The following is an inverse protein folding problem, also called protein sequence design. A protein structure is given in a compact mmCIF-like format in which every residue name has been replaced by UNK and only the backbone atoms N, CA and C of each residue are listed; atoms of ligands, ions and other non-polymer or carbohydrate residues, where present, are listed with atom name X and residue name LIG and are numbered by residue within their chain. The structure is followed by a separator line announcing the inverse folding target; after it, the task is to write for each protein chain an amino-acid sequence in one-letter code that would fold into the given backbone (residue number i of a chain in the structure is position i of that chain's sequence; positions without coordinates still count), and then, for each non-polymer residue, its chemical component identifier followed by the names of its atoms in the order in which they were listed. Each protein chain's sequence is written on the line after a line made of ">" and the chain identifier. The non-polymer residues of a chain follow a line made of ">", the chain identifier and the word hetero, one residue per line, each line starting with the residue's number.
data_IF_346702831019
#
_entry.id   IF_346702831019
#
_cell.length_a   1.000
_cell.length_b   1.000
_cell.length_c   1.000
_cell.angle_alpha   90.00
_cell.angle_beta   90.00
_cell.angle_gamma   90.00
#
_symmetry.space_group_name_H-M   'P 1'
#
loop_
_entity.id
_entity.type
_entity.pdbx_description
1 polymer ?
#
# COMPACT_ATOMS: atom_id res chain seq x y z
N UNK A 1 -2.84 19.18 -19.45
CA UNK A 1 -1.77 18.36 -19.99
C UNK A 1 -2.68 17.26 -21.11
N UNK A 2 -2.22 16.91 -22.19
CA UNK A 2 -2.44 15.77 -23.10
C UNK A 2 -2.95 14.38 -22.64
N UNK A 3 -4.18 14.05 -22.87
CA UNK A 3 -4.63 12.93 -22.33
C UNK A 3 -3.67 11.62 -22.83
N UNK A 4 -3.34 10.96 -21.28
CA UNK A 4 -2.24 9.94 -21.61
C UNK A 4 -3.16 8.84 -21.83
N UNK A 5 -2.40 7.16 -22.26
CA UNK A 5 -2.46 6.17 -22.28
C UNK A 5 -1.53 4.96 -21.21
N UNK A 6 -2.60 4.63 -20.24
CA UNK A 6 -1.40 4.11 -19.04
C UNK A 6 -1.99 2.72 -19.18
N UNK A 7 -0.75 2.13 -18.68
CA UNK A 7 -0.89 0.69 -18.35
C UNK A 7 -0.66 0.33 -16.43
N UNK A 8 -1.29 0.23 -15.73
CA UNK A 8 -1.24 -0.83 -13.86
C UNK A 8 -0.34 -1.40 -14.65
N UNK A 9 0.57 -1.86 -13.33
CA UNK A 9 1.06 -2.83 -12.77
C UNK A 9 1.03 -3.26 -11.32
N UNK A 10 0.45 -3.90 -10.98
CA UNK A 10 -0.14 -3.39 -9.60
C UNK A 10 0.37 -5.16 -8.67
N UNK A 11 1.26 -5.32 -8.06
CA UNK A 11 1.46 -6.16 -6.56
C UNK A 11 0.26 -6.95 -6.29
N UNK A 12 -0.32 -7.80 -6.39
CA UNK A 12 -1.56 -8.81 -6.23
C UNK A 12 -1.59 -9.52 -4.85
N UNK A 13 0.05 -9.82 -4.20
CA UNK A 13 -0.42 -9.99 -2.90
C UNK A 13 -0.88 -9.60 -1.54
N UNK A 14 -0.94 -8.33 -1.43
CA UNK A 14 -1.10 -7.55 -0.59
C UNK A 14 -2.56 -7.16 -0.82
N UNK A 15 -3.43 -6.21 -0.13
CA UNK A 15 -4.78 -5.69 -0.65
C UNK A 15 -4.64 -4.22 -0.61
N UNK A 16 -3.35 -3.40 -0.26
CA UNK A 16 -2.86 -2.25 0.08
C UNK A 16 -3.15 -1.67 -1.42
N UNK A 17 -1.39 -2.57 -2.32
CA UNK A 17 -1.12 -2.12 -3.57
C UNK A 17 -2.07 -1.57 -4.62
N UNK A 18 -3.37 -3.08 -4.37
CA UNK A 18 -4.35 -3.14 -4.87
C UNK A 18 -5.51 -2.01 -4.92
N UNK A 19 -5.76 -1.26 -3.49
CA UNK A 19 -6.13 -0.46 -2.85
C UNK A 19 -5.73 1.33 -3.51
N UNK A 20 -4.40 1.15 -3.80
CA UNK A 20 -3.56 2.41 -4.00
C UNK A 20 -3.46 2.55 -5.96
N UNK A 21 -3.77 1.15 -6.40
CA UNK A 21 -4.16 1.32 -7.79
C UNK A 21 -5.72 1.72 -8.28
N UNK A 22 -6.94 1.63 -7.15
CA UNK A 22 -7.66 2.10 -7.49
C UNK A 22 -7.82 3.42 -7.44
N UNK A 23 -7.56 3.86 -6.05
CA UNK A 23 -7.74 5.40 -5.72
C UNK A 23 -6.50 6.25 -6.83
N UNK A 24 -5.47 5.71 -7.45
CA UNK A 24 -4.89 6.62 -8.62
C UNK A 24 -6.05 6.09 -9.61
N UNK A 25 -6.61 5.30 -10.18
CA UNK A 25 -7.64 5.29 -11.25
C UNK A 25 -8.21 5.81 -11.42
N UNK A 26 -8.86 6.22 -10.41
CA UNK A 26 -10.12 7.10 -10.24
C UNK A 26 -9.57 8.60 -10.39
N UNK A 27 -8.19 9.18 -9.51
CA UNK A 27 -7.74 10.21 -9.53
C UNK A 27 -7.25 10.58 -10.89
N UNK A 28 -6.64 9.79 -12.16
CA UNK A 28 -6.28 9.56 -13.40
C UNK A 28 -7.81 10.05 -14.48
N UNK A 29 -8.40 8.99 -13.95
CA UNK A 29 -9.77 9.30 -15.10
C UNK A 29 -10.44 10.42 -14.60
N UNK A 30 -10.15 11.18 -13.74
CA UNK A 30 -10.54 12.56 -13.39
C UNK A 30 -10.17 13.52 -14.40
N UNK A 31 -9.06 13.32 -14.56
CA UNK A 31 -7.92 14.37 -15.21
C UNK A 31 -7.96 13.84 -16.63
N UNK A 32 -8.89 13.09 -17.16
CA UNK A 32 -9.04 12.78 -18.51
C UNK A 32 -8.03 12.11 -18.94
N UNK A 33 -7.37 10.79 -18.14
CA UNK A 33 -6.15 10.13 -18.80
C UNK A 33 -6.88 8.41 -18.47
N UNK A 34 -6.27 7.35 -19.38
CA UNK A 34 -7.07 6.12 -19.73
C UNK A 34 -6.55 5.25 -19.34
N UNK A 35 -6.41 4.50 -18.25
CA UNK A 35 -5.93 3.24 -18.06
C UNK A 35 -6.51 1.88 -19.75
N UNK A 36 -5.56 1.55 -19.71
CA UNK A 36 -5.90 0.39 -20.90
C UNK A 36 -6.23 -0.58 -21.02
N UNK A 37 -4.62 -0.97 -19.62
CA UNK A 37 -4.73 -2.36 -19.32
C UNK A 37 -3.97 -2.34 -17.70
N UNK A 38 -4.49 -3.33 -17.16
CA UNK A 38 -3.89 -3.63 -15.85
C UNK A 38 -3.08 -5.23 -15.87
N UNK A 39 -2.00 -5.17 -15.05
CA UNK A 39 -1.51 -6.44 -15.31
C UNK A 39 -1.22 -6.58 -13.49
N UNK A 40 -1.79 -7.92 -13.04
CA UNK A 40 -1.48 -8.35 -11.51
C UNK A 40 -0.63 -9.37 -11.20
N UNK A 41 0.51 -8.99 -10.98
CA UNK A 41 1.58 -9.78 -10.35
C UNK A 41 0.94 -10.78 -8.92
N UNK A 42 0.63 -11.74 -9.46
CA UNK A 42 0.31 -12.80 -8.40
C UNK A 42 0.77 -14.54 -8.08
N UNK A 43 0.52 -14.85 -6.75
CA UNK A 43 1.42 -16.03 -6.92
C UNK A 43 0.11 -17.66 -7.52
N UNK A 44 0.84 -18.71 -7.58
CA UNK A 44 0.05 -19.57 -8.06
C UNK A 44 -1.07 -19.91 -7.57
N UNK A 45 -1.53 -19.42 -6.31
CA UNK A 45 -2.32 -20.15 -5.70
C UNK A 45 -3.11 -19.03 -4.88
N UNK A 46 -3.17 -17.30 -4.91
CA UNK A 46 -4.01 -16.06 -5.26
C UNK A 46 -4.56 -15.91 -6.48
N UNK A 47 -5.95 -16.10 -6.13
CA UNK A 47 -7.27 -15.33 -7.23
C UNK A 47 -7.37 -13.70 -6.30
N UNK A 48 -7.40 -13.17 -7.92
CA UNK A 48 -7.56 -11.70 -7.69
C UNK A 48 -9.08 -10.91 -7.42
N UNK A 49 -8.73 -10.22 -6.14
CA UNK A 49 -10.58 -10.50 -5.80
C UNK A 49 -10.94 -9.23 -6.47
N UNK A 50 -12.37 -9.74 -6.32
CA UNK A 50 -13.66 -9.72 -7.11
C UNK A 50 -13.59 -7.42 -6.99
N UNK A 51 -13.51 -7.20 -5.51
CA UNK A 51 -13.73 -5.75 -5.52
C UNK A 51 -12.52 -4.96 -6.19
N UNK A 52 -11.41 -5.74 -6.79
CA UNK A 52 -10.56 -5.06 -8.08
C UNK A 52 -10.80 -5.22 -9.19
N UNK A 53 -11.03 -5.91 -9.91
CA UNK A 53 -11.33 -6.40 -10.96
C UNK A 53 -12.78 -5.96 -11.76
N UNK A 54 -13.78 -5.95 -10.87
CA UNK A 54 -14.96 -5.36 -11.16
C UNK A 54 -14.67 -3.70 -10.94
N UNK A 55 -13.71 -3.22 -10.56
CA UNK A 55 -13.69 -1.32 -10.74
C UNK A 55 -13.21 -0.91 -12.39
N UNK A 56 -12.81 -2.14 -13.12
CA UNK A 56 -12.04 -1.42 -13.91
C UNK A 56 -12.91 -2.22 -15.86
N UNK A 57 -13.04 -1.34 -16.43
CA UNK A 57 -13.55 -1.73 -17.71
C UNK A 57 -12.61 -2.35 -18.58
N UNK A 58 -11.50 -2.44 -18.25
CA UNK A 58 -10.02 -2.51 -19.14
C UNK A 58 -9.97 -4.05 -18.53
N UNK A 59 -9.24 -4.78 -19.12
CA UNK A 59 -8.51 -6.17 -19.10
C UNK A 59 -7.34 -6.15 -17.80
N UNK A 60 -7.96 -6.96 -16.66
CA UNK A 60 -7.23 -7.10 -15.56
C UNK A 60 -6.76 -8.72 -16.14
N UNK A 61 -5.30 -8.79 -16.00
CA UNK A 61 -4.54 -9.88 -16.60
C UNK A 61 -3.48 -10.17 -15.42
N UNK A 62 -3.82 -11.62 -14.98
CA UNK A 62 -2.96 -12.09 -13.85
C UNK A 62 -1.93 -12.32 -14.79
N UNK A 63 -0.66 -12.16 -14.08
CA UNK A 63 0.83 -12.58 -14.29
C UNK A 63 1.35 -13.63 -13.25
N UNK A 64 2.50 -14.65 -13.30
CA UNK A 64 3.04 -15.06 -12.21
C UNK A 64 3.58 -14.56 -11.67
N UNK A 65 4.18 -13.59 -10.73
CA UNK A 65 5.50 -12.85 -10.02
C UNK A 65 6.08 -13.54 -9.16
N UNK A 66 7.22 -12.92 -8.87
CA UNK A 66 7.87 -13.54 -7.61
C UNK A 66 7.78 -12.66 -6.51
N UNK A 67 7.46 -13.59 -5.19
CA UNK A 67 6.51 -12.87 -4.03
C UNK A 67 7.44 -13.58 -2.70
N UNK A 68 7.32 -13.80 -1.39
CA UNK A 68 7.61 -13.58 -0.46
C UNK A 68 6.78 -15.49 0.26
N UNK A 69 7.87 -16.37 0.32
CA UNK A 69 7.30 -17.60 1.09
C UNK A 69 6.97 -17.38 2.60
N UNK A 70 6.13 -17.66 2.98
CA UNK A 70 5.53 -17.61 4.00
C UNK A 70 5.79 -19.14 4.99
N UNK A 71 6.38 -19.04 5.85
CA UNK A 71 6.41 -20.16 6.87
C UNK A 71 5.50 -20.93 7.00
N UNK A 72 5.82 -22.59 7.06
CA UNK A 72 4.54 -23.79 7.18
C UNK A 72 3.29 -23.36 8.25
N UNK A 73 3.59 -22.17 9.08
CA UNK A 73 2.78 -22.17 10.02
C UNK A 73 2.39 -20.54 9.23
N UNK A 74 2.39 -19.63 8.37
CA UNK A 74 2.01 -18.31 8.03
C UNK A 74 2.21 -17.43 8.97
N UNK A 75 3.36 -17.56 9.93
CA UNK A 75 3.28 -16.29 10.98
C UNK A 75 4.73 -15.71 10.87
N UNK A 76 5.51 -16.23 9.90
CA UNK A 76 6.92 -15.64 9.17
C UNK A 76 7.32 -15.80 8.19
N UNK A 77 7.86 -14.70 7.22
CA UNK A 77 8.45 -14.86 6.03
C UNK A 77 9.79 -15.97 6.33
N UNK A 78 10.18 -17.12 5.28
CA UNK A 78 11.12 -17.16 5.43
C UNK A 78 11.56 -17.46 4.10
N UNK A 79 13.09 -15.99 4.54
CA UNK A 79 13.81 -15.83 3.49
C UNK A 79 14.90 -17.04 2.44
N UNK A 80 15.14 -17.69 2.84
CA UNK A 80 15.95 -18.45 2.22
C UNK A 80 15.03 -19.66 1.48
N UNK A 81 13.99 -20.03 1.81
CA UNK A 81 13.18 -20.72 1.13
C UNK A 81 12.22 -19.82 -0.32
N UNK A 82 11.90 -18.29 0.41
CA UNK A 82 11.84 -17.46 -0.99
C UNK A 82 12.62 -17.43 -2.10
N UNK A 83 13.48 -17.64 -1.68
CA UNK A 83 14.79 -17.39 -2.95
C UNK A 83 14.85 -19.10 -3.94
N UNK A 84 14.84 -19.97 -2.93
CA UNK A 84 14.93 -21.37 -3.79
C UNK A 84 13.61 -21.42 -4.45
N UNK A 85 12.25 -21.24 -4.03
CA UNK A 85 10.83 -21.13 -4.47
C UNK A 85 10.97 -19.93 -5.56
N UNK A 86 11.66 -19.04 -5.46
CA UNK A 86 11.47 -18.15 -7.01
C UNK A 86 12.68 -18.38 -8.19
N UNK A 87 14.07 -18.93 -7.76
CA UNK A 87 14.27 -19.72 -8.44
C UNK A 87 14.02 -20.71 -9.26
N UNK A 88 13.28 -21.74 -8.98
CA UNK A 88 12.50 -22.81 -9.16
C UNK A 88 11.26 -22.54 -10.35
N UNK A 89 11.09 -21.29 -10.33
CA UNK A 89 9.88 -20.62 -10.72
C UNK A 89 10.50 -19.87 -12.19
N UNK A 90 11.34 -20.12 -12.03
CA UNK A 90 12.25 -19.03 -13.35
C UNK A 90 11.78 -19.25 -14.54
N UNK A 91 11.11 -20.04 -15.30
CA UNK A 91 10.19 -20.64 -16.23
C UNK A 91 9.50 -19.81 -16.53
N UNK A 92 8.81 -19.92 -15.54
CA UNK A 92 7.20 -19.07 -15.19
C UNK A 92 7.61 -18.00 -15.58
N UNK A 93 8.16 -16.76 -14.61
CA UNK A 93 8.13 -15.80 -14.87
C UNK A 93 8.76 -14.99 -16.10
N UNK A 94 9.67 -16.11 -17.16
CA UNK A 94 9.79 -15.49 -18.78
C UNK A 94 8.70 -15.60 -19.46
N UNK A 95 7.84 -16.45 -18.74
CA UNK A 95 6.32 -16.71 -19.69
C UNK A 95 6.20 -15.69 -19.16
N UNK A 96 5.52 -14.84 -18.17
CA UNK A 96 4.60 -13.73 -17.22
C UNK A 96 5.32 -12.63 -17.95
N UNK A 97 6.98 -12.27 -18.67
CA UNK A 97 7.22 -11.62 -19.26
C UNK A 97 7.51 -11.00 -20.49
N UNK A 98 7.17 -12.30 -21.15
CA UNK A 98 6.89 -12.48 -22.89
C UNK A 98 5.26 -12.16 -22.63
N UNK A 99 4.29 -12.12 -21.82
CA UNK A 99 3.26 -11.52 -21.73
C UNK A 99 2.82 -10.18 -21.22
N UNK A 100 3.77 -9.42 -20.25
CA UNK A 100 4.24 -7.91 -20.36
C UNK A 100 4.57 -7.47 -21.46
N UNK A 101 5.50 -8.33 -22.20
CA UNK A 101 5.80 -7.59 -23.56
C UNK A 101 4.81 -7.80 -24.51
N UNK A 102 4.13 -8.99 -24.69
CA UNK A 102 2.79 -8.31 -25.64
C UNK A 102 1.98 -7.34 -24.91
N UNK A 103 0.84 -7.40 -23.90
CA UNK A 103 0.44 -6.53 -23.14
C UNK A 103 1.15 -4.48 -23.64
N UNK A 104 2.16 -4.86 -23.62
CA UNK A 104 2.67 -3.80 -23.96
C UNK A 104 3.15 -2.69 -25.27
N UNK A 105 3.29 -4.18 -26.02
CA UNK A 105 3.21 -3.72 -27.25
C UNK A 105 2.04 -3.55 -27.57
N UNK A 106 0.79 -4.40 -27.63
CA UNK A 106 -0.85 -4.21 -27.83
C UNK A 106 -1.15 -2.70 -27.67
N UNK A 107 -0.58 -2.50 -26.36
CA UNK A 107 -1.35 -1.24 -25.88
C UNK A 107 -1.01 0.19 -25.87
N UNK A 108 0.23 0.35 -26.42
CA UNK A 108 1.60 1.15 -26.53
C UNK A 108 1.24 2.88 -25.67
N UNK A 109 1.71 2.10 -24.28
CA UNK A 109 1.63 2.93 -23.48
C UNK A 109 2.16 4.00 -23.19
N UNK A 110 1.61 5.37 -23.14
CA UNK A 110 2.52 6.82 -22.84
C UNK A 110 3.20 6.49 -21.35
N UNK A 111 2.76 5.86 -20.37
CA UNK A 111 3.36 5.54 -19.00
C UNK A 111 2.67 4.26 -18.25
N UNK A 112 3.71 3.79 -17.71
CA UNK A 112 3.37 2.55 -16.89
C UNK A 112 3.02 3.01 -15.44
N UNK A 113 2.40 3.19 -14.69
CA UNK A 113 2.31 3.08 -13.35
C UNK A 113 2.77 1.39 -12.64
N UNK A 114 3.81 1.51 -12.31
CA UNK A 114 4.29 0.26 -11.33
C UNK A 114 4.03 0.66 -9.91
N UNK A 115 3.11 -0.43 -9.01
CA UNK A 115 2.64 -0.37 -7.54
C UNK A 115 3.59 -1.80 -7.31
N UNK A 116 5.07 -1.59 -6.84
CA UNK A 116 5.37 -2.74 -6.48
C UNK A 116 5.80 -4.13 -7.12
N UNK A 117 5.66 -4.06 -8.06
CA UNK A 117 5.37 -5.11 -9.29
C UNK A 117 7.36 -5.36 -9.72
N UNK A 118 7.32 -6.57 -9.28
CA UNK A 118 8.80 -6.72 -9.53
C UNK A 118 9.17 -7.09 -10.96
N UNK A 119 8.30 -7.57 -11.88
CA UNK A 119 8.26 -8.43 -13.21
C UNK A 119 8.55 -6.51 -14.66
N UNK A 120 7.87 -5.82 -13.85
CA UNK A 120 8.06 -4.00 -14.71
C UNK A 120 9.63 -3.64 -14.25
N UNK A 121 9.87 -4.14 -13.33
CA UNK A 121 11.19 -3.09 -12.92
C UNK A 121 12.54 -4.24 -13.85
N UNK A 122 12.29 -5.38 -13.57
CA UNK A 122 12.90 -6.33 -14.69
C UNK A 122 12.65 -6.05 -16.13
N UNK A 123 11.46 -5.92 -16.63
CA UNK A 123 11.42 -5.50 -17.91
C UNK A 123 12.20 -3.82 -18.32
N UNK A 124 11.66 -3.57 -17.50
CA UNK A 124 12.69 -1.76 -17.66
C UNK A 124 14.17 -2.07 -17.86
N UNK A 125 14.76 -2.91 -17.11
CA UNK A 125 16.10 -3.04 -17.42
C UNK A 125 16.73 -3.82 -18.88
N UNK A 126 15.73 -3.95 -19.98
CA UNK A 126 15.69 -4.63 -21.32
C UNK A 126 16.28 -3.46 -21.86
N UNK A 127 15.72 -2.60 -21.84
CA UNK A 127 16.67 -1.01 -22.36
C UNK A 127 15.63 -0.84 -23.51
N UNK A 128 14.70 -1.43 -24.24
CA UNK A 128 13.95 -1.07 -25.30
C UNK A 128 12.01 -0.24 -24.62
N UNK A 129 12.85 0.60 -24.20
CA UNK A 129 11.23 0.98 -23.97
C UNK A 129 10.96 2.36 -24.45
N UNK A 130 9.36 2.68 -25.11
CA UNK A 130 9.16 3.90 -25.38
C UNK A 130 8.38 5.08 -24.64
N UNK A 131 7.99 4.18 -23.42
CA UNK A 131 6.88 4.88 -22.07
C UNK A 131 7.74 5.34 -21.34
N UNK A 132 7.38 6.46 -20.03
CA UNK A 132 7.71 6.14 -18.89
C UNK A 132 7.40 5.47 -17.67
N UNK A 133 8.40 5.38 -17.15
CA UNK A 133 7.40 4.54 -15.89
C UNK A 133 7.64 5.12 -14.58
N UNK A 134 6.36 5.45 -13.71
CA UNK A 134 5.93 5.72 -12.41
C UNK A 134 5.86 5.05 -11.53
N UNK A 135 6.59 4.97 -10.21
CA UNK A 135 6.85 3.81 -9.21
C UNK A 135 6.29 4.34 -7.99
N UNK A 136 5.10 3.81 -7.89
CA UNK A 136 4.33 4.01 -6.84
C UNK A 136 4.38 3.19 -5.56
N UNK A 137 4.77 3.59 -4.14
CA UNK A 137 4.56 2.33 -2.99
C UNK A 137 5.02 3.07 -1.53
N UNK A 138 4.14 3.01 -0.54
CA UNK A 138 4.58 2.77 1.06
C UNK A 138 6.31 2.28 0.88
N UNK A 139 6.21 1.35 0.59
CA UNK A 139 7.91 0.65 0.41
C UNK A 139 8.62 1.98 0.21
N UNK A 140 8.84 2.55 -0.92
CA UNK A 140 10.11 3.60 -1.10
C UNK A 140 10.23 4.68 -0.16
N UNK A 141 9.51 4.55 0.84
CA UNK A 141 10.06 5.76 1.97
C UNK A 141 10.84 5.03 2.61
N UNK A 142 11.42 3.97 2.80
CA UNK A 142 12.84 2.98 3.43
C UNK A 142 13.45 3.50 2.35
N UNK A 143 13.68 4.25 1.03
CA UNK A 143 15.14 4.64 0.51
C UNK A 143 15.27 6.09 0.85
N UNK A 144 14.37 7.12 1.91
CA UNK A 144 14.10 8.15 2.22
C UNK A 144 15.65 8.39 3.10
N UNK A 145 16.51 9.26 2.74
CA UNK A 145 17.49 9.36 4.31
C UNK A 145 16.72 9.91 5.68
N UNK A 146 15.69 10.73 5.45
CA UNK A 146 14.73 10.50 6.67
C UNK A 146 14.06 10.26 7.31
N UNK A 147 13.99 8.76 6.63
CA UNK A 147 13.31 7.62 7.61
C UNK A 147 14.08 7.23 8.42
N UNK A 148 13.57 6.71 9.67
CA UNK A 148 14.29 5.92 10.88
C UNK A 148 13.91 4.50 10.99
N UNK A 149 14.96 3.62 10.20
CA UNK A 149 13.80 2.15 10.72
C UNK A 149 14.37 2.13 12.37
N UNK A 150 13.31 0.66 12.52
CA UNK A 150 13.60 0.28 13.92
C UNK A 150 14.97 0.01 14.75
N UNK A 151 15.87 0.12 15.63
CA UNK A 151 17.11 -0.60 16.18
C UNK A 151 17.10 -2.07 16.44
N UNK A 152 18.43 -2.55 16.08
CA UNK A 152 18.26 -4.11 16.28
C UNK A 152 18.01 -4.78 15.41
N UNK A 153 17.77 -4.61 13.59
CA UNK A 153 17.19 -5.22 12.80
C UNK A 153 17.98 -4.73 11.55
N UNK A 154 18.87 -4.87 11.48
CA UNK A 154 19.91 -4.06 9.95
C UNK A 154 19.94 -5.12 9.10
N UNK A 155 19.83 -6.77 9.20
CA UNK A 155 19.77 -7.54 7.99
C UNK A 155 18.45 -7.66 7.53
N UNK A 156 16.99 -7.60 8.13
CA UNK A 156 15.98 -7.33 7.75
C UNK A 156 15.68 -5.83 7.29
N UNK A 157 16.32 -5.03 7.72
CA UNK A 157 16.16 -3.54 6.73
C UNK A 157 16.87 -3.41 6.15
N UNK A 158 18.07 -4.11 5.63
CA UNK A 158 19.15 -4.28 4.30
C UNK A 158 18.23 -4.72 3.29
N UNK A 159 17.61 -6.20 3.49
CA UNK A 159 17.06 -6.83 2.73
C UNK A 159 15.65 -5.83 1.89
N UNK A 160 15.31 -5.14 2.89
CA UNK A 160 13.25 -4.39 2.95
C UNK A 160 14.14 -3.15 1.90
N UNK A 161 15.25 -2.83 2.13
CA UNK A 161 15.82 -1.79 1.44
C UNK A 161 16.41 -1.92 -0.40
N UNK A 162 17.18 -3.09 -0.58
CA UNK A 162 17.34 -3.81 -1.49
C UNK A 162 16.52 -4.58 -2.03
N UNK A 163 15.75 -5.28 -1.87
CA UNK A 163 13.86 -5.62 -2.72
C UNK A 163 13.44 -4.33 -3.53
N UNK A 164 13.17 -3.07 -2.11
CA UNK A 164 12.60 -1.88 -2.99
C UNK A 164 13.21 -0.99 -3.84
N UNK A 165 14.38 -1.15 -3.69
CA UNK A 165 15.38 -0.72 -4.56
C UNK A 165 14.93 -1.86 -6.11
N UNK A 166 15.06 -3.20 -6.14
CA UNK A 166 14.83 -3.92 -7.16
C UNK A 166 13.76 -3.42 -7.54
N UNK A 167 12.52 -3.62 -6.91
CA UNK A 167 11.06 -3.21 -7.32
C UNK A 167 10.79 -1.83 -8.30
N UNK A 168 11.80 -0.67 -8.01
CA UNK A 168 11.65 0.53 -8.35
C UNK A 168 13.28 0.36 -9.82
N UNK A 169 13.46 -0.44 -10.24
CA UNK A 169 14.99 -0.14 -11.08
C UNK A 169 14.28 0.35 -12.43
N UNK A 170 14.81 1.34 -13.16
CA UNK A 170 14.36 1.33 -14.29
C UNK A 170 13.09 2.43 -14.45
N UNK A 171 12.67 3.29 -13.30
CA UNK A 171 11.75 3.89 -13.00
C UNK A 171 12.67 5.08 -13.44
N UNK A 172 11.45 6.40 -13.79
CA UNK A 172 12.10 7.74 -13.94
C UNK A 172 11.51 8.60 -12.75
N UNK A 173 10.50 7.81 -12.24
CA UNK A 173 10.32 9.17 -11.29
C UNK A 173 9.38 7.63 -9.79
N UNK A 174 9.90 7.57 -8.40
CA UNK A 174 9.22 6.83 -7.83
C UNK A 174 8.72 8.14 -6.50
N UNK A 175 7.50 7.99 -6.16
CA UNK A 175 6.65 7.96 -5.16
C UNK A 175 6.51 6.98 -3.89
N UNK A 176 7.12 7.67 -3.24
CA UNK A 176 7.07 6.80 -1.52
C UNK A 176 5.81 7.46 -1.13
N UNK A 177 4.91 6.60 -0.79
CA UNK A 177 3.63 7.22 -0.10
C UNK A 177 4.04 7.07 1.51
N UNK A 178 3.91 7.83 1.76
CA UNK A 178 3.85 8.14 3.64
C UNK A 178 2.94 9.22 4.58
N UNK A 179 2.36 8.17 5.47
CA UNK A 179 1.99 9.77 6.64
C UNK A 179 2.37 10.64 6.76
N UNK A 180 3.36 11.19 6.55
CA UNK A 180 3.89 12.38 7.16
C UNK A 180 5.03 12.72 5.44
N UNK A 181 4.75 14.57 5.79
CA UNK A 181 5.80 15.18 4.55
C UNK A 181 6.90 14.93 5.12
N UNK A 182 8.08 14.81 4.10
CA UNK A 182 9.31 14.95 4.24
C UNK A 182 10.51 16.12 3.18
N UNK A 183 11.01 16.36 3.50
CA UNK A 183 11.83 17.66 2.94
C UNK A 183 12.50 16.76 1.69
N UNK A 184 12.77 17.15 0.90
CA UNK A 184 13.31 16.46 -0.49
C UNK A 184 14.48 15.81 -0.37
N UNK A 185 14.38 14.63 -0.55
CA UNK A 185 15.39 13.49 -0.41
C UNK A 185 16.82 13.60 -1.10
N UNK A 186 17.21 14.48 -1.98
CA UNK A 186 18.41 14.86 -2.71
C UNK A 186 18.34 13.75 -4.24
N UNK A 187 17.43 12.90 -3.35
CA UNK A 187 17.12 11.90 -5.14
C UNK A 187 16.29 12.46 -5.84
N UNK A 188 16.75 13.12 -6.94
CA UNK A 188 15.43 13.30 -7.71
C UNK A 188 14.57 12.83 -8.20
N UNK A 189 14.22 11.41 -8.61
CA UNK A 189 14.05 10.46 -8.88
C UNK A 189 12.65 10.07 -7.63
N UNK A 190 13.03 10.30 -6.17
CA UNK A 190 12.27 10.07 -4.88
C UNK A 190 11.56 11.04 -4.61
N UNK A 191 10.58 11.22 -4.66
CA UNK A 191 9.16 12.42 -4.13
C UNK A 191 8.72 11.31 -3.19
N UNK A 192 8.05 12.34 -2.43
CA UNK A 192 7.46 11.90 -1.02
C UNK A 192 5.92 12.56 -1.09
N UNK A 193 4.76 11.46 -1.45
CA UNK A 193 3.53 11.39 -1.80
C UNK A 193 2.42 11.63 -0.46
N UNK A 194 1.48 11.76 -0.49
CA UNK A 194 0.31 11.58 0.40
C UNK A 194 -0.23 10.48 0.45
N UNK A 195 -1.22 9.65 1.27
CA UNK A 195 -1.31 8.47 1.69
C UNK A 195 -2.76 8.70 0.38
N UNK A 196 -2.35 7.47 -0.29
CA UNK A 196 -3.49 7.39 -1.54
C UNK A 196 -5.10 6.58 -0.71
N UNK A 197 -5.75 7.00 -0.20
CA UNK A 197 -6.82 6.40 0.55
C UNK A 197 -7.98 6.17 -0.52
N UNK A 198 -8.66 5.13 -0.39
CA UNK A 198 -10.35 4.76 -1.27
C UNK A 198 -10.96 6.02 -1.03
N UNK A 199 -11.91 6.31 -2.28
CA UNK A 199 -12.61 7.34 -2.68
C UNK A 199 -13.25 7.67 -1.38
N UNK A 200 -14.27 6.18 -1.20
CA UNK A 200 -15.65 6.37 0.06
C UNK A 200 -14.80 6.68 1.73
N UNK A 201 -13.86 6.88 1.92
CA UNK A 201 -13.46 7.10 3.41
C UNK A 201 -13.37 8.84 3.28
N UNK A 202 -13.73 9.72 2.25
CA UNK A 202 -14.06 10.88 1.78
C UNK A 202 -15.45 11.13 2.07
N UNK A 203 -16.24 10.13 2.03
CA UNK A 203 -17.79 10.40 2.04
C UNK A 203 -17.88 10.51 3.41
N UNK A 204 -17.21 9.54 4.29
CA UNK A 204 -17.51 8.83 5.55
C UNK A 204 -17.73 10.48 7.05
N UNK A 205 -18.70 10.34 7.55
CA UNK A 205 -18.49 10.86 8.67
C UNK A 205 -18.08 10.31 9.90
N UNK A 206 -17.22 10.83 10.98
CA UNK A 206 -16.93 9.69 11.97
C UNK A 206 -17.47 10.06 12.97
N UNK A 207 -18.22 9.42 13.46
CA UNK A 207 -18.74 9.20 15.15
C UNK A 207 -17.49 8.29 16.51
N UNK A 208 -18.76 8.11 17.31
CA UNK A 208 -17.87 7.32 18.35
C UNK A 208 -19.30 6.68 19.00
N UNK A 209 -19.51 5.41 18.56
CA UNK A 209 -20.08 3.88 19.38
C UNK A 209 -19.38 3.14 20.03
N UNK A 210 -19.49 2.93 21.50
CA UNK A 210 -18.90 2.46 21.99
C UNK A 210 -18.63 0.67 21.64
N UNK A 211 -17.70 0.28 20.58
CA UNK A 211 -17.39 -1.04 20.21
C UNK A 211 -15.61 -0.80 19.74
N UNK A 212 -14.92 -1.64 20.24
CA UNK A 212 -13.73 -1.71 19.52
C UNK A 212 -13.92 -2.08 18.21
N UNK A 213 -13.41 -1.60 16.53
CA UNK A 213 -12.84 -2.68 15.36
C UNK A 213 -11.71 -3.51 15.61
N UNK A 214 -11.89 -4.98 15.37
CA UNK A 214 -10.43 -5.95 14.96
C UNK A 214 -10.35 -6.12 13.61
N UNK A 215 -9.13 -5.98 13.28
CA UNK A 215 -8.82 -6.18 11.74
C UNK A 215 -7.61 -6.56 11.81
N UNK A 216 -7.25 -8.32 11.87
CA UNK A 216 -6.41 -9.11 11.96
C UNK A 216 -6.94 -10.69 11.19
N UNK A 217 -6.03 -10.60 10.19
CA UNK A 217 -6.57 -11.18 9.24
C UNK A 217 -6.04 -12.84 9.42
N UNK A 218 -4.64 -12.88 10.23
CA UNK A 218 -4.51 -14.30 10.43
C UNK A 218 -5.80 -15.05 11.65
N UNK A 219 -6.01 -15.67 10.84
CA UNK A 219 -7.20 -16.91 12.10
C UNK A 219 -6.65 -16.61 13.29
N UNK A 220 -5.44 -17.46 13.73
CA UNK A 220 -4.39 -17.58 14.86
C UNK A 220 -4.50 -16.54 15.97
N UNK A 221 -5.43 -15.68 15.49
CA UNK A 221 -5.66 -14.94 16.56
C UNK A 221 -7.01 -14.53 17.13
N UNK A 222 -7.88 -15.34 16.73
CA UNK A 222 -9.23 -15.60 16.70
C UNK A 222 -9.82 -16.13 18.45
N UNK A 223 -8.73 -17.02 18.68
CA UNK A 223 -8.60 -17.75 19.90
C UNK A 223 -8.22 -16.93 20.86
N UNK A 224 -7.28 -16.09 20.60
CA UNK A 224 -7.00 -14.65 21.28
C UNK A 224 -7.92 -14.32 22.15
N UNK A 225 -8.32 -13.62 21.06
CA UNK A 225 -9.95 -12.51 21.22
C UNK A 225 -10.91 -13.11 21.79
N UNK A 226 -11.29 -14.14 21.35
CA UNK A 226 -11.98 -15.02 22.39
C UNK A 226 -11.65 -15.58 24.13
N UNK A 227 -10.58 -15.91 23.92
CA UNK A 227 -10.10 -16.12 25.40
C UNK A 227 -9.93 -14.64 26.35
N UNK A 228 -9.31 -13.40 25.65
CA UNK A 228 -9.38 -12.05 26.26
C UNK A 228 -11.11 -11.94 26.61
N UNK A 229 -12.08 -11.88 25.24
CA UNK A 229 -13.23 -11.62 25.66
C UNK A 229 -14.07 -12.19 27.10
N UNK A 230 -14.04 -13.28 27.03
CA UNK A 230 -14.22 -14.03 28.38
C UNK A 230 -14.08 -13.76 29.30
N UNK A 231 -12.71 -13.00 29.97
CA UNK A 231 -12.34 -11.94 30.43
C UNK A 231 -13.18 -10.97 30.83
N UNK A 232 -13.25 -10.17 29.62
CA UNK A 232 -13.86 -8.86 29.90
C UNK A 232 -15.23 -9.00 28.94
N UNK A 233 -15.72 -9.68 29.26
CA UNK A 233 -17.36 -9.52 28.89
C UNK A 233 -18.14 -8.49 28.46
N UNK A 234 -17.71 -7.16 29.20
CA UNK A 234 -18.48 -5.87 28.89
C UNK A 234 -17.83 -5.31 27.14
N UNK A 235 -16.85 -5.65 27.16
CA UNK A 235 -15.94 -4.71 26.16
C UNK A 235 -16.57 -5.27 24.91
N UNK A 236 -17.35 -4.26 23.72
CA UNK A 236 -17.48 -4.61 22.77
C UNK A 236 -16.71 -4.85 21.48
N UNK A 237 -16.64 -6.11 20.92
CA UNK A 237 -15.49 -6.33 19.86
C UNK A 237 -16.20 -6.19 18.49
N UNK A 238 -15.98 -6.15 17.03
CA UNK A 238 -16.28 -6.03 15.98
C UNK A 238 -15.31 -6.62 15.34
N UNK A 239 -14.66 -8.12 14.63
CA UNK A 239 -14.20 -8.90 14.49
C UNK A 239 -14.03 -8.93 12.92
N UNK A 240 -12.84 -8.42 11.69
CA UNK A 240 -12.78 -9.13 10.77
C UNK A 240 -12.12 -10.72 10.71
N UNK A 241 -12.33 -11.15 10.25
CA UNK A 241 -11.34 -12.23 9.70
C UNK A 241 -11.63 -13.15 8.78
N UNK A 242 -10.48 -14.01 7.76
CA UNK A 242 -10.46 -14.71 6.82
C UNK A 242 -10.83 -16.06 7.10
N UNK A 243 -11.50 -16.32 7.89
CA UNK A 243 -11.75 -17.82 8.36
C UNK A 243 -13.13 -18.20 8.01
N UNK A 244 -13.13 -19.73 7.62
CA UNK A 244 -14.05 -20.66 6.59
C UNK A 244 -15.33 -20.77 7.33
N UNK A 245 -15.15 -21.22 8.55
CA UNK A 245 -16.22 -20.83 9.70
C UNK A 245 -17.30 -19.59 9.37
N UNK A 246 -16.46 -18.65 9.18
CA UNK A 246 -17.25 -17.50 9.14
C UNK A 246 -17.67 -17.23 8.23
N UNK A 247 -16.98 -17.45 7.11
CA UNK A 247 -17.42 -16.98 5.56
C UNK A 247 -18.82 -18.15 4.56
N UNK A 248 -18.78 -19.36 5.51
CA UNK A 248 -19.99 -20.12 5.82
C UNK A 248 -21.03 -19.58 6.41
N UNK A 249 -21.02 -18.94 7.20
CA UNK A 249 -22.56 -18.30 8.03
C UNK A 249 -23.27 -17.65 7.37
N UNK A 250 -24.61 -17.69 7.89
CA UNK A 250 -25.38 -16.58 7.15
C UNK A 250 -24.73 -15.09 6.84
N UNK A 251 -24.81 -14.50 6.22
CA UNK A 251 -24.32 -13.00 5.71
C UNK A 251 -23.22 -12.82 6.08
N UNK A 252 -22.09 -14.23 6.29
CA UNK A 252 -20.69 -13.97 6.44
C UNK A 252 -20.46 -13.52 8.02
N UNK A 253 -21.42 -13.76 8.59
CA UNK A 253 -21.35 -13.19 10.38
C UNK A 253 -21.47 -14.51 11.06
N UNK A 254 -20.22 -14.80 12.22
CA UNK A 254 -20.65 -15.34 13.03
C UNK A 254 -20.82 -14.99 14.76
N UNK A 255 -22.09 -14.29 15.46
CA UNK A 255 -21.94 -13.91 16.49
C UNK A 255 -22.18 -14.76 17.64
N UNK A 256 -21.22 -14.48 18.50
CA UNK A 256 -20.64 -15.08 19.80
C UNK A 256 -22.09 -15.19 21.10
N UNK A 257 -21.52 -13.71 20.75
CA UNK A 257 -22.83 -13.14 22.16
C UNK A 257 -23.09 -11.54 22.00
N UNK A 258 -23.51 -11.11 22.70
CA UNK A 258 -24.05 -9.75 22.27
C UNK A 258 -22.73 -8.60 22.11
N UNK A 259 -21.86 -8.68 22.97
CA UNK A 259 -20.63 -7.76 22.58
C UNK A 259 -19.39 -8.89 22.23
N UNK A 260 -19.22 -9.65 21.12
CA UNK A 260 -18.40 -10.33 20.41
C UNK A 260 -19.29 -10.95 19.21
N UNK A 261 -18.56 -10.54 18.08
CA UNK A 261 -18.79 -10.94 16.76
C UNK A 261 -17.89 -10.79 15.69
N UNK A 262 -17.80 -11.83 14.81
CA UNK A 262 -16.95 -11.93 13.81
C UNK A 262 -17.86 -11.71 12.68
N UNK A 263 -16.68 -10.89 11.70
CA UNK A 263 -17.56 -10.70 9.80
C UNK A 263 -16.56 -11.57 9.06
N UNK A 264 -17.42 -11.91 7.85
CA UNK A 264 -15.88 -12.06 6.73
C UNK A 264 -15.70 -10.94 6.03
N UNK A 265 -14.19 -10.81 5.27
CA UNK A 265 -14.17 -9.81 4.49
C UNK A 265 -15.27 -8.91 3.63
N UNK A 266 -15.75 -7.55 4.21
CA UNK A 266 -16.55 -7.01 3.30
C UNK A 266 -16.00 -5.56 3.31
N UNK A 267 -15.46 -4.81 2.42
CA UNK A 267 -14.62 -4.08 2.42
C UNK A 267 -15.66 -2.44 2.92
N UNK A 268 -16.76 -2.61 2.33
CA UNK A 268 -17.80 -1.57 2.65
C UNK A 268 -18.30 -1.27 3.97
N UNK A 269 -18.48 -2.49 4.50
CA UNK A 269 -18.77 -2.81 5.92
C UNK A 269 -17.63 -2.15 6.80
N UNK A 270 -16.66 -2.62 6.27
CA UNK A 270 -15.57 -2.59 6.89
C UNK A 270 -15.31 -1.08 7.31
N UNK A 271 -15.10 0.06 6.35
CA UNK A 271 -15.11 1.44 6.36
C UNK A 271 -15.97 1.83 7.29
N UNK A 272 -17.55 1.64 6.93
CA UNK A 272 -18.45 2.18 7.69
C UNK A 272 -18.55 1.84 9.02
N UNK A 273 -18.29 0.82 9.47
CA UNK A 273 -17.71 0.35 11.18
C UNK A 273 -16.14 0.96 11.64
N UNK A 274 -15.26 1.03 10.62
CA UNK A 274 -14.15 2.04 11.50
C UNK A 274 -14.88 3.78 11.42
N UNK A 275 -15.42 4.05 10.71
CA UNK A 275 -16.24 5.64 11.08
C UNK A 275 -16.91 5.57 12.19
N UNK A 276 -17.81 4.67 12.68
CA UNK A 276 -18.31 4.46 13.69
C UNK A 276 -17.42 4.02 15.05
N UNK A 277 -16.79 3.01 15.21
CA UNK A 277 -15.57 2.45 16.25
C UNK A 277 -15.17 3.77 17.25
N UNK A 278 -15.01 3.14 18.73
CA UNK A 278 -13.66 3.81 19.06
C UNK A 278 -12.66 3.88 19.39
N UNK A 279 -12.13 2.52 18.43
CA UNK A 279 -10.67 2.91 17.62
C UNK A 279 -10.31 1.08 17.12
N UNK A 280 -9.25 1.49 16.36
CA UNK A 280 -9.00 0.11 15.52
C UNK A 280 -7.85 -0.72 15.90
N UNK A 281 -7.99 -2.12 16.16
CA UNK A 281 -6.66 -3.17 16.62
C UNK A 281 -6.36 -3.77 15.11
N UNK A 282 -5.12 -3.44 14.53
CA UNK A 282 -5.06 -3.50 13.41
C UNK A 282 -3.29 -4.73 13.55
N UNK A 283 -3.20 -5.38 12.24
CA UNK A 283 -1.73 -5.89 11.98
C UNK A 283 -0.81 -4.96 11.44
N UNK A 284 -1.02 -3.56 11.89
CA UNK A 284 -0.55 -2.42 10.97
C UNK A 284 0.11 -2.25 9.19
N UNK A 285 -0.74 -2.86 8.61
CA UNK A 285 -1.19 -2.50 7.65
C UNK A 285 -1.22 -0.80 7.22
N UNK A 286 -0.63 -0.62 5.53
CA UNK A 286 -0.60 0.62 5.83
C UNK A 286 -1.73 1.91 5.17
N UNK A 287 -2.78 0.98 4.94
CA UNK A 287 -3.56 1.71 4.18
C UNK A 287 -4.99 1.72 5.21
N UNK A 288 -5.11 0.54 5.94
CA UNK A 288 -5.89 0.68 7.36
C UNK A 288 -5.28 1.69 8.62
N UNK A 289 -4.09 1.69 8.44
CA UNK A 289 -3.96 2.72 9.97
C UNK A 289 -3.92 4.24 9.15
N UNK A 290 -3.98 4.78 8.03
CA UNK A 290 -3.77 6.02 7.40
C UNK A 290 -5.48 6.42 7.12
N UNK A 291 -6.20 5.22 6.68
CA UNK A 291 -7.79 5.23 6.77
C UNK A 291 -8.45 5.77 8.52
N UNK A 292 -8.24 4.91 9.26
CA UNK A 292 -8.56 5.32 11.12
C UNK A 292 -7.78 6.19 11.19
N UNK A 293 -6.70 7.07 10.79
CA UNK A 293 -5.93 7.97 10.98
C UNK A 293 -6.97 9.19 10.51
N UNK A 294 -7.19 9.50 9.47
CA UNK A 294 -8.32 10.10 8.23
C UNK A 294 -9.65 10.05 9.37
N UNK A 295 -10.03 8.91 9.46
CA UNK A 295 -11.44 8.82 10.36
C UNK A 295 -11.44 9.38 11.84
N UNK A 296 -9.80 10.02 12.59
CA UNK A 296 -10.37 10.27 13.28
C UNK A 296 -10.11 9.19 14.53
N UNK A 297 -9.23 7.75 14.58
CA UNK A 297 -9.83 6.37 15.12
C UNK A 297 -8.22 6.38 15.90
N UNK A 298 -7.54 5.95 16.92
CA UNK A 298 -7.13 5.67 17.43
C UNK A 298 -6.63 3.80 16.67
N UNK A 299 -5.49 3.58 16.69
CA UNK A 299 -5.08 2.27 16.29
C UNK A 299 -4.32 2.19 17.39
N UNK A 300 -4.15 0.50 17.83
CA UNK A 300 -3.84 -0.62 18.19
C UNK A 300 -3.19 -1.34 17.46
N UNK A 301 -1.35 -1.65 17.24
CA UNK A 301 -0.77 -1.95 15.90
C UNK A 301 0.00 -2.96 16.52
N UNK A 302 -0.89 -4.08 15.95
CA UNK A 302 0.05 -5.44 16.80
C UNK A 302 0.33 -6.20 15.12
N UNK A 303 1.64 -5.82 14.71
CA UNK A 303 2.76 -6.57 13.71
C UNK A 303 1.89 -8.32 14.07
N UNK A 304 2.27 -8.44 12.67
CA UNK A 304 2.40 -10.30 12.43
C UNK A 304 3.79 -9.86 12.69
N UNK A 305 4.37 -11.18 13.81
CA UNK A 305 5.91 -11.67 14.30
C UNK A 305 6.30 -11.91 13.05
N UNK A 306 7.43 -11.62 12.62
CA UNK A 306 8.57 -11.77 11.82
C UNK A 306 7.99 -10.64 10.39
N UNK A 307 7.05 -10.41 10.16
CA UNK A 307 6.39 -9.26 8.81
C UNK A 307 7.06 -8.02 9.40
N UNK A 308 8.09 -7.61 9.31
CA UNK A 308 9.40 -6.78 9.33
C UNK A 308 9.04 -5.52 8.63
N UNK A 309 8.09 -5.29 7.62
CA UNK A 309 7.11 -3.98 7.42
C UNK A 309 5.99 -4.01 8.18
N UNK A 310 5.36 -4.78 8.24
CA UNK A 310 4.25 -4.41 9.34
C UNK A 310 4.65 -3.53 10.82
N UNK A 311 5.60 -4.12 10.87
CA UNK A 311 6.75 -3.76 12.30
C UNK A 311 7.45 -2.46 12.38
N UNK A 312 7.88 -1.73 10.58
CA UNK A 312 8.44 -1.10 10.73
C UNK A 312 7.44 0.17 10.33
N UNK A 313 5.94 -0.14 9.95
CA UNK A 313 4.55 0.65 9.95
C UNK A 313 4.46 1.05 11.18
N UNK A 314 3.78 0.10 11.88
CA UNK A 314 3.63 0.33 13.51
C UNK A 314 4.47 1.17 13.76
N UNK A 315 5.34 0.95 14.13
CA UNK A 315 6.83 1.64 14.75
C UNK A 315 6.64 3.32 14.16
N UNK A 316 6.45 3.67 12.91
CA UNK A 316 6.47 4.67 12.34
C UNK A 316 5.14 5.31 12.46
N UNK A 317 3.96 4.73 12.46
CA UNK A 317 2.42 5.32 12.83
C UNK A 317 2.87 5.66 14.27
N UNK A 318 2.99 5.23 15.13
CA UNK A 318 3.08 5.64 16.92
C UNK A 318 4.03 6.45 17.07
N UNK A 319 5.03 6.98 16.53
CA UNK A 319 5.41 8.08 16.35
C UNK A 319 4.76 9.38 15.90
N UNK A 320 4.33 9.24 14.92
CA UNK A 320 3.67 10.21 14.41
C UNK A 320 1.68 10.50 15.58
N UNK A 321 2.33 9.79 16.09
CA UNK A 321 0.63 9.41 17.26
C UNK A 321 -1.12 8.83 16.80
N UNK A 322 -0.61 8.11 15.35
CA UNK A 322 -1.61 6.96 15.31
C UNK A 322 -2.25 6.42 16.54
N UNK A 323 -1.85 6.01 17.29
CA UNK A 323 -2.09 5.18 18.28
C UNK A 323 -0.80 4.40 18.83
N UNK A 324 -0.47 3.13 19.64
CA UNK A 324 -0.01 2.31 20.17
C UNK A 324 0.60 1.66 18.80
N UNK A 325 2.08 0.60 19.82
CA UNK A 325 2.83 0.05 18.70
C UNK A 325 2.67 -1.31 20.47
N UNK A 326 2.12 -2.41 19.69
CA UNK A 326 2.49 -3.46 20.55
C UNK A 326 2.81 -4.88 20.04
N UNK A 327 3.82 -5.42 20.92
CA UNK A 327 4.64 -6.45 20.15
C UNK A 327 3.97 -7.97 20.21
N UNK A 328 2.92 -7.96 20.91
CA UNK A 328 1.45 -8.99 21.37
C UNK A 328 0.64 -8.51 21.44
N UNK A 329 -0.57 -9.74 20.58
CA UNK A 329 -2.19 -9.18 20.79
C UNK A 329 -1.88 -8.95 22.55
N UNK A 330 -2.19 -8.15 22.96
CA UNK A 330 -2.99 -7.89 24.33
C UNK A 330 -4.11 -6.51 24.31
N UNK A 331 -5.28 -7.12 24.15
CA UNK A 331 -6.13 -6.07 24.60
C UNK A 331 -6.38 -4.89 25.82
N UNK A 332 -5.46 -5.44 26.84
CA UNK A 332 -5.51 -4.57 27.95
C UNK A 332 -4.92 -3.13 28.01
N UNK A 333 -4.25 -2.81 26.70
CA UNK A 333 -3.42 -1.90 26.28
C UNK A 333 -4.38 -0.89 25.59
N UNK A 334 -5.54 -1.51 25.64
CA UNK A 334 -6.88 -0.33 24.62
C UNK A 334 -6.66 0.90 25.54
N UNK A 335 -7.12 0.94 26.85
CA UNK A 335 -7.20 2.14 27.31
C UNK A 335 -6.13 3.09 27.71
N UNK A 336 -4.74 2.59 27.57
CA UNK A 336 -3.49 3.56 26.65
C UNK A 336 -3.81 3.84 25.61
N UNK A 337 -4.07 3.21 24.51
CA UNK A 337 -4.43 3.79 23.28
C UNK A 337 -5.16 4.68 23.09
N UNK A 338 -6.23 4.48 24.09
CA UNK A 338 -7.07 5.67 23.82
C UNK A 338 -6.57 7.01 24.25
N UNK A 339 -6.47 6.85 25.46
CA UNK A 339 -5.59 7.93 26.52
C UNK A 339 -4.52 8.74 26.00
N UNK A 340 -3.81 8.14 25.10
CA UNK A 340 -2.53 8.66 24.50
C UNK A 340 -2.54 9.01 22.84
N UNK A 341 -3.99 9.14 22.54
CA UNK A 341 -4.05 9.20 20.97
C UNK A 341 -4.85 11.40 21.13
N UNK A 342 -3.55 11.77 20.48
CA UNK A 342 -3.73 12.81 20.15
C UNK A 342 -4.47 13.58 18.63
N UNK A 343 -5.86 13.92 19.04
CA UNK A 343 -6.84 13.66 17.74
C UNK A 343 -6.13 15.38 16.33
N UNK A 344 -5.46 16.33 17.01
CA UNK A 344 -4.92 17.61 16.54
C UNK A 344 -3.84 17.18 15.46
N UNK A 345 -3.00 15.95 16.10
CA UNK A 345 -2.34 15.09 14.64
C UNK A 345 -2.90 14.95 13.38
N UNK A 346 -4.32 14.64 13.64
CA UNK A 346 -5.05 14.17 12.62
C UNK A 346 -5.11 15.15 11.41
N UNK A 347 -5.31 16.58 12.14
CA UNK A 347 -5.82 17.31 10.95
C UNK A 347 -4.91 17.78 10.10
N UNK A 348 -3.57 18.19 10.64
CA UNK A 348 -2.39 17.99 9.70
C UNK A 348 -2.07 16.55 8.89
N UNK A 349 -2.83 15.71 9.11
CA UNK A 349 -2.70 14.15 8.39
C UNK A 349 -4.02 14.09 7.24
N UNK A 350 -4.81 15.00 7.87
CA UNK A 350 -6.26 14.88 6.81
C UNK A 350 -5.92 16.12 5.51
N UNK A 351 -4.94 17.56 6.25
CA UNK A 351 -4.67 18.22 5.37
C UNK A 351 -3.34 17.92 4.18
N UNK A 352 -2.66 16.63 4.66
CA UNK A 352 -1.59 16.09 4.10
C UNK A 352 -2.30 15.04 2.86
N UNK A 353 -2.87 14.42 3.76
CA UNK A 353 -3.88 13.42 2.73
C UNK A 353 -4.86 13.87 1.24
N UNK A 354 -5.68 15.19 1.71
CA UNK A 354 -6.31 15.88 0.80
C UNK A 354 -5.14 16.59 -0.41
N UNK A 355 -3.92 16.66 -0.41
CA UNK A 355 -3.02 17.07 -1.43
C UNK A 355 -2.76 16.22 -2.26
N UNK A 356 -3.11 15.13 -2.01
CA UNK A 356 -2.35 13.55 -3.18
C UNK A 356 -2.55 13.90 -4.49
N UNK A 357 -4.17 14.65 -4.58
CA UNK A 357 -4.62 14.36 -5.84
C UNK A 357 -3.42 15.47 -6.89
N UNK A 358 -3.49 16.20 -6.16
CA UNK A 358 -1.95 17.45 -7.34
C UNK A 358 -1.06 17.12 -7.05
N UNK A 359 -0.31 16.16 -5.90
CA UNK A 359 1.00 15.36 -6.07
C UNK A 359 1.34 14.53 -7.09
N UNK A 360 0.31 13.90 -6.99
CA UNK A 360 0.02 12.61 -8.17
C UNK A 360 -0.18 13.30 -9.74
N UNK A 361 -0.99 14.33 -9.78
CA UNK A 361 -0.98 14.99 -11.12
C UNK A 361 -0.09 15.66 -11.40
N UNK A 362 0.78 16.61 -10.46
CA UNK A 362 1.99 16.87 -10.62
C UNK A 362 3.26 16.11 -11.30
N UNK A 363 3.27 14.84 -10.25
CA UNK A 363 4.18 13.89 -10.89
C UNK A 363 4.09 13.32 -12.29
N UNK A 364 2.87 13.23 -12.67
CA UNK A 364 2.50 12.69 -14.11
C UNK A 364 3.03 13.23 -14.72
N UNK A 365 2.68 15.27 -14.47
CA UNK A 365 2.99 16.30 -15.60
C UNK A 365 4.51 16.51 -15.72
N UNK A 366 4.87 15.74 -14.78
CA UNK A 366 6.81 16.50 -14.57
C UNK A 366 7.69 15.36 -15.14
N UNK A 367 7.04 14.28 -15.59
CA UNK A 367 7.04 13.01 -16.37
C UNK A 367 7.33 13.35 -17.72
N UNK A 368 6.92 14.13 -18.31
CA UNK A 368 6.29 14.57 -19.75
C UNK A 368 6.81 16.23 -20.30
N UNK A 369 7.11 16.87 -18.90
CA UNK A 369 7.47 18.21 -19.21
C UNK A 369 8.82 18.03 -20.02
N UNK A 370 9.21 18.80 -20.95
CA UNK A 370 10.34 18.82 -22.21
C UNK A 370 11.33 19.46 -20.92
N UNK A 371 12.18 19.08 -20.64
CA UNK A 371 13.24 20.09 -19.61
C UNK A 371 13.61 20.96 -21.02
N UNK A 372 13.09 22.66 -20.95
CA UNK A 372 13.92 23.77 -21.39
C UNK A 372 15.35 23.72 -20.84
N UNK A 373 16.05 24.06 -21.91
CA UNK A 373 17.21 23.74 -21.73
C UNK A 373 17.67 25.14 -20.65
N UNK A 374 18.10 25.42 -19.97
CA UNK A 374 18.44 26.11 -19.02
C UNK A 374 18.92 27.69 -19.70
N UNK A 375 18.40 28.53 -19.71
CA UNK A 375 18.58 30.18 -20.25
C UNK A 375 19.92 30.75 -20.27
N UNK A 376 20.81 29.62 -19.30
CA UNK A 376 22.31 30.16 -19.23
C UNK A 376 22.97 29.46 -20.93
N UNK A 377 22.60 28.29 -21.42
CA UNK A 377 22.84 28.02 -22.24
C UNK A 377 23.02 28.81 -23.83
N UNK A 378 21.96 29.03 -23.88
CA UNK A 378 21.70 30.22 -25.35
C UNK A 378 21.99 31.44 -24.70
N UNK A 379 21.77 31.82 -24.10
CA UNK A 379 22.92 32.98 -23.34
C UNK A 379 24.54 33.06 -23.78
N UNK A 380 25.51 31.90 -23.28
CA UNK A 380 26.53 31.72 -23.57
C UNK A 380 26.74 31.30 -25.05
N UNK A 381 26.03 30.58 -26.28
CA UNK A 381 26.12 29.84 -27.18
C UNK A 381 26.28 31.73 -28.08
N UNK A 382 25.15 32.24 -27.60
CA UNK A 382 24.76 34.07 -28.32
C UNK A 382 25.94 34.63 -28.12
N UNK A 383 26.23 34.58 -26.89
CA UNK A 383 27.76 35.27 -26.99
C UNK A 383 28.95 34.79 -27.28
N UNK A 384 29.09 33.81 -27.74
CA UNK A 384 30.05 33.41 -28.38
C UNK A 384 30.20 33.24 -30.09
N UNK A 385 28.50 33.41 -30.81
CA UNK A 385 28.30 33.91 -32.11
C UNK A 385 28.59 35.34 -32.32
N UNK A 386 28.79 36.26 -31.30
CA UNK A 386 29.12 37.88 -31.88
C UNK A 386 30.81 38.07 -31.25
N UNK A 387 31.84 37.23 -30.88
CA UNK A 387 33.39 37.08 -31.44
C UNK A 387 33.81 36.64 -32.39
N UNK A 388 33.05 36.00 -33.40
CA UNK A 388 33.69 35.82 -34.63
C UNK A 388 33.47 36.57 -35.57
#
# INVERSE_FOLDING_TARGET
>A
MKAKRIVFAVQGEGRGHLTQALAVHEILSRHGHTVCCVIVGTSNNRQIPDFFTRKFSVPVIPVLSPNFTMDKNSKSINLVRTVIDNLLKAKQYRQSMRTIDALLEEHQPDLVINFYEPLISLHALTGKRTFKILAIAHQYIYLHPAFRFPDGNTLQSSYLKAYTRFTSLGSDLQLAISMYDLPASGNSKLRVCAPLLRKQIFALTPTEEDFVLVYLLNSGYSCDIVRYHKKNPSLKLVCFTDSKEVKEQHNGMLKLNDNLEFHSLNDVKFLELMARCKGLVSTAGFESVCEAMYLNKPVMMVPVKGHYEQYCNARDASRIGAGIFCEEFDLSKLEECFLYYNKEKNEHFRTWVNSVESQLIKAVEDLFATVSEPESQKAREAEFSVQL
#
